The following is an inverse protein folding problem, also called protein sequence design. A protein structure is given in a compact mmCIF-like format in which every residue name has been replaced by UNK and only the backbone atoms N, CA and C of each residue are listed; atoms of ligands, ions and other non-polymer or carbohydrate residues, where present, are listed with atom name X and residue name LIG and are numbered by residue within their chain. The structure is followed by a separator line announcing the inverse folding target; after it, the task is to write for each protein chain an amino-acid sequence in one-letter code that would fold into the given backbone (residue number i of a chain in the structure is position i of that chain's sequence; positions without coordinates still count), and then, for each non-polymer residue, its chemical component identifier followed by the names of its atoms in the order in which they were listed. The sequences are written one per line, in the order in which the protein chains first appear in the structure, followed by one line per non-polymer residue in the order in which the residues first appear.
data_IF_937566533878
#
_entry.id   IF_937566533878
#
_cell.length_a   1.000
_cell.length_b   1.000
_cell.length_c   1.000
_cell.angle_alpha   90.00
_cell.angle_beta   90.00
_cell.angle_gamma   90.00
#
_symmetry.space_group_name_H-M   'P 1'
#
loop_
_entity.id
_entity.type
_entity.pdbx_description
1 polymer ?
#
# COMPACT_ATOMS: atom_id res chain seq x y z
N UNK A 1 8.68 22.91 -7.21
CA UNK A 1 7.71 22.07 -7.72
C UNK A 1 8.87 20.54 -8.00
N UNK A 2 8.33 20.05 -7.24
CA UNK A 2 8.89 18.36 -7.63
C UNK A 2 8.44 17.95 -9.09
N UNK A 3 9.14 16.94 -9.46
CA UNK A 3 8.99 16.18 -10.67
C UNK A 3 7.37 16.00 -11.10
N UNK A 4 6.99 15.94 -10.19
CA UNK A 4 4.95 15.50 -10.67
C UNK A 4 4.21 16.93 -10.97
N UNK A 5 4.59 17.97 -10.32
CA UNK A 5 4.12 19.46 -10.22
C UNK A 5 5.13 20.13 -12.01
N UNK A 6 6.42 19.80 -12.53
CA UNK A 6 6.58 20.20 -13.29
C UNK A 6 6.07 19.24 -14.34
N UNK A 7 6.25 18.27 -14.59
CA UNK A 7 5.68 17.23 -15.95
C UNK A 7 3.82 17.63 -16.15
N UNK A 8 3.48 17.23 -14.78
CA UNK A 8 2.06 17.27 -15.21
C UNK A 8 1.05 18.25 -14.32
N UNK A 9 1.39 19.32 -13.67
CA UNK A 9 0.62 20.43 -12.83
C UNK A 9 0.00 20.12 -11.64
N UNK A 10 0.48 18.79 -11.46
CA UNK A 10 0.38 18.21 -10.07
C UNK A 10 0.12 19.29 -9.03
N UNK A 11 -0.90 19.66 -8.00
CA UNK A 11 -0.66 20.16 -7.08
C UNK A 11 -1.16 19.28 -5.92
N UNK A 12 -0.25 20.13 -4.37
CA UNK A 12 -0.11 19.08 -3.41
C UNK A 12 -0.68 19.61 -2.34
N UNK A 13 -1.66 19.07 -1.33
CA UNK A 13 -1.93 19.31 0.00
C UNK A 13 -1.13 18.45 0.94
N UNK A 14 -1.20 19.70 2.28
CA UNK A 14 -0.88 18.70 3.64
C UNK A 14 -1.90 18.10 3.85
N UNK A 15 -2.04 16.93 4.26
CA UNK A 15 -3.37 16.68 5.05
C UNK A 15 -2.86 16.29 6.67
N UNK A 16 -3.47 16.32 7.26
CA UNK A 16 -3.63 15.87 9.04
C UNK A 16 -3.64 14.39 8.90
N UNK A 17 -2.42 13.77 9.78
CA UNK A 17 -2.42 12.65 10.26
C UNK A 17 -2.68 12.23 11.66
N UNK A 18 -3.56 13.46 12.37
CA UNK A 18 -3.08 12.94 13.54
C UNK A 18 -2.11 13.13 14.65
N UNK A 19 -2.81 12.83 16.08
CA UNK A 19 -1.81 13.43 16.93
C UNK A 19 -0.43 12.37 16.28
N UNK A 20 0.93 13.45 17.25
CA UNK A 20 2.44 12.54 16.34
C UNK A 20 2.84 12.27 15.58
N UNK A 21 1.67 12.56 14.41
CA UNK A 21 2.01 12.25 13.37
C UNK A 21 2.41 13.67 12.49
N UNK A 22 3.70 13.46 11.35
CA UNK A 22 4.01 14.46 10.05
C UNK A 22 2.65 14.43 9.17
N UNK A 23 2.22 15.91 8.58
CA UNK A 23 1.55 15.86 7.81
C UNK A 23 1.68 15.07 6.37
N UNK A 24 0.88 14.15 5.86
CA UNK A 24 1.17 13.69 4.67
C UNK A 24 0.66 14.73 3.68
N UNK A 25 2.03 14.41 2.78
CA UNK A 25 1.08 15.24 0.90
C UNK A 25 0.34 14.37 0.61
N UNK A 26 -0.59 15.47 -0.30
CA UNK A 26 -1.62 14.83 -1.19
C UNK A 26 -1.77 14.76 -2.22
N UNK A 27 -1.81 14.89 -3.22
CA UNK A 27 -2.62 15.20 -4.54
C UNK A 27 -3.54 15.65 -4.35
N UNK A 28 -4.40 17.63 -4.31
CA UNK A 28 -5.58 18.02 -4.14
C UNK A 28 -6.65 17.42 -4.86
N UNK A 29 -6.19 16.81 -6.13
CA UNK A 29 -7.34 16.50 -7.35
C UNK A 29 -7.64 15.30 -6.75
N UNK A 30 -7.69 14.20 -5.69
CA UNK A 30 -7.52 13.30 -5.31
C UNK A 30 -8.48 13.05 -4.00
N UNK A 31 -9.59 12.92 -3.58
CA UNK A 31 -10.42 13.33 -2.98
C UNK A 31 -10.07 11.87 -1.83
N UNK A 32 -10.06 12.50 -0.47
CA UNK A 32 -9.87 11.28 0.68
C UNK A 32 -10.71 10.51 0.64
N UNK A 33 -12.39 9.77 0.56
CA UNK A 33 -12.87 9.04 0.12
C UNK A 33 -11.99 7.62 -0.61
N UNK A 34 -11.21 7.98 -1.81
CA UNK A 34 -11.28 7.65 -2.52
C UNK A 34 -9.22 7.22 -1.80
N UNK A 35 -8.86 7.99 -1.43
CA UNK A 35 -7.64 7.20 -0.57
C UNK A 35 -8.30 6.40 0.42
N UNK A 36 -9.32 6.38 1.26
CA UNK A 36 -9.74 5.85 2.47
C UNK A 36 -9.78 3.96 2.02
N UNK A 37 -11.06 4.02 0.81
CA UNK A 37 -11.48 3.24 -0.20
C UNK A 37 -10.06 2.04 -0.81
N UNK A 38 -9.08 2.80 -1.39
CA UNK A 38 -8.23 1.60 -2.06
C UNK A 38 -6.84 1.65 -0.89
N UNK A 39 -6.57 2.12 0.43
CA UNK A 39 -6.04 2.08 1.27
C UNK A 39 -7.13 0.93 2.04
N UNK A 40 -7.97 0.97 2.21
CA UNK A 40 -8.96 -0.21 2.70
C UNK A 40 -8.41 -1.67 2.12
N UNK A 41 -8.43 -1.50 0.96
CA UNK A 41 -8.03 -2.65 -0.32
C UNK A 41 -6.65 -2.89 -0.20
N UNK A 42 -5.87 -2.13 0.32
CA UNK A 42 -3.91 -2.41 0.27
C UNK A 42 -4.18 -3.05 2.07
N UNK A 43 -4.92 -2.62 2.86
CA UNK A 43 -5.23 -3.61 4.43
C UNK A 43 -5.77 -4.75 4.08
N UNK A 44 -6.74 -5.36 3.11
CA UNK A 44 -7.42 -6.54 2.89
C UNK A 44 -5.78 -7.09 1.95
N UNK A 45 -5.44 -6.73 1.56
CA UNK A 45 -4.31 -7.56 0.46
C UNK A 45 -2.92 -7.83 1.49
N UNK A 46 -2.51 -7.02 2.80
CA UNK A 46 -1.47 -7.75 3.42
C UNK A 46 -2.10 -8.40 4.51
N UNK A 47 -3.20 -8.17 5.04
CA UNK A 47 -4.11 -9.24 5.66
C UNK A 47 -3.88 -10.91 5.29
N UNK A 48 -4.51 -10.30 3.76
CA UNK A 48 -4.19 -11.93 2.61
C UNK A 48 -2.64 -12.33 2.79
N UNK A 49 -2.13 -11.43 2.53
CA UNK A 49 -0.69 -11.85 2.49
C UNK A 49 -0.08 -12.50 3.78
N UNK A 50 0.06 -11.62 4.89
CA UNK A 50 -0.36 -12.67 5.90
C UNK A 50 -0.51 -14.18 6.30
N UNK A 51 -1.54 -14.27 6.40
CA UNK A 51 -2.26 -15.61 6.02
C UNK A 51 -1.45 -16.65 5.12
N UNK A 52 -1.21 -16.29 3.74
CA UNK A 52 -0.84 -17.18 2.77
C UNK A 52 0.78 -17.49 3.37
N UNK A 53 1.33 -16.68 4.14
CA UNK A 53 2.80 -16.49 4.81
C UNK A 53 2.79 -17.84 5.97
N UNK A 54 1.05 -17.43 7.05
CA UNK A 54 1.71 -18.27 7.90
C UNK A 54 0.98 -19.91 7.37
N UNK A 55 0.62 -20.17 6.61
CA UNK A 55 -0.29 -21.51 5.99
C UNK A 55 1.15 -21.78 5.23
N UNK A 56 1.81 -21.18 4.64
CA UNK A 56 3.18 -22.12 4.05
C UNK A 56 3.87 -22.59 5.15
N UNK A 57 4.27 -21.43 6.05
CA UNK A 57 5.59 -21.74 7.61
C UNK A 57 4.84 -23.34 7.81
N UNK A 58 3.03 -23.27 8.49
CA UNK A 58 2.97 -24.15 8.92
C UNK A 58 2.85 -25.60 8.35
N UNK A 59 2.78 -25.36 6.89
CA UNK A 59 3.00 -26.88 6.30
C UNK A 59 4.39 -27.29 6.01
N UNK A 60 5.24 -26.13 5.64
CA UNK A 60 6.76 -26.39 5.06
C UNK A 60 7.81 -26.50 6.66
N UNK A 61 7.42 -25.68 7.37
CA UNK A 61 8.51 -25.11 8.17
C UNK A 61 9.41 -24.07 8.39
N UNK A 62 9.21 -23.07 7.15
CA UNK A 62 10.47 -22.29 7.05
C UNK A 62 9.18 -21.30 6.12
N UNK A 63 9.90 -19.97 5.90
CA UNK A 63 9.30 -18.68 5.35
C UNK A 63 9.47 -19.23 3.75
N UNK A 64 8.55 -18.70 2.49
CA UNK A 64 8.31 -18.89 1.65
C UNK A 64 9.28 -18.23 1.09
N UNK A 65 10.17 -18.63 -0.47
CA UNK A 65 11.24 -17.67 -1.22
C UNK A 65 10.76 -16.80 -1.79
N UNK A 66 11.63 -15.83 -2.23
CA UNK A 66 11.04 -15.17 -3.01
C UNK A 66 10.44 -15.51 -4.69
N UNK A 67 11.20 -16.42 -5.37
CA UNK A 67 10.33 -17.25 -6.00
C UNK A 67 8.67 -18.23 -5.59
N UNK A 68 8.50 -18.59 -4.49
CA UNK A 68 7.47 -18.82 -3.70
C UNK A 68 6.40 -17.65 -3.81
N UNK A 69 7.09 -16.70 -3.19
CA UNK A 69 6.53 -14.85 -3.42
C UNK A 69 5.63 -14.96 -4.86
N UNK A 70 6.93 -14.99 -5.53
CA UNK A 70 6.36 -14.43 -6.75
C UNK A 70 5.43 -15.19 -7.72
N UNK A 71 5.21 -16.74 -7.39
CA UNK A 71 3.95 -17.38 -7.63
C UNK A 71 2.77 -16.81 -7.33
N UNK A 72 2.18 -16.33 -6.39
CA UNK A 72 1.70 -15.79 -5.46
C UNK A 72 0.91 -14.97 -5.87
N UNK A 73 1.83 -14.13 -6.70
CA UNK A 73 1.64 -12.46 -7.43
C UNK A 73 1.58 -12.29 -8.57
N UNK A 74 1.62 -13.53 -9.29
CA UNK A 74 1.54 -13.27 -10.37
C UNK A 74 0.05 -14.22 -10.83
N UNK A 75 -0.94 -14.50 -10.26
CA UNK A 75 -2.19 -14.49 -10.15
C UNK A 75 -3.39 -13.38 -9.42
N UNK A 76 -2.93 -12.98 -8.16
CA UNK A 76 -3.03 -11.70 -7.47
C UNK A 76 -3.81 -10.45 -8.53
#
# INVERSE_FOLDING_TARGET
ADHMTRTFGIEWEARDMGRDRNPAWAITAVPEELVSEFSTRSRHIEVGKIRLIDAYIDKHGKQPSTSTWRRWNLHA
#
